data_IF_481478060285
#
_entry.id   IF_481478060285
#
_cell.length_a   1.000
_cell.length_b   1.000
_cell.length_c   1.000
_cell.angle_alpha   90.00
_cell.angle_beta   90.00
_cell.angle_gamma   90.00
#
_symmetry.space_group_name_H-M   'P 1'
#
loop_
_entity.id
_entity.type
_entity.pdbx_description
1 polymer ?
#
# COMPACT_ATOMS: atom_id res chain seq x y z
N UNK A 1 -65.01 -85.83 -14.11
CA UNK A 1 -64.95 -86.88 -13.49
C UNK A 1 -63.26 -87.02 -13.42
N UNK A 2 -62.55 -87.41 -12.46
CA UNK A 2 -61.56 -88.27 -12.06
C UNK A 2 -60.15 -87.41 -11.93
N UNK A 3 -59.50 -87.29 -10.96
CA UNK A 3 -58.23 -86.85 -10.99
C UNK A 3 -57.52 -88.36 -10.66
N UNK A 4 -56.50 -88.53 -11.40
CA UNK A 4 -55.43 -89.60 -10.32
C UNK A 4 -53.76 -89.39 -10.47
N UNK A 5 -53.31 -88.82 -9.28
CA UNK A 5 -52.32 -89.87 -8.68
C UNK A 5 -51.00 -89.33 -9.24
N UNK A 6 -49.84 -88.53 -7.59
CA UNK A 6 -48.75 -88.34 -7.70
C UNK A 6 -47.98 -89.98 -7.61
N UNK A 7 -46.87 -90.16 -7.59
CA UNK A 7 -45.78 -90.11 -6.85
C UNK A 7 -44.14 -90.12 -7.48
N UNK A 8 -43.17 -89.62 -6.90
CA UNK A 8 -42.65 -90.54 -5.57
C UNK A 8 -41.44 -89.55 -5.54
N UNK A 9 -40.47 -89.45 -4.09
CA UNK A 9 -39.49 -88.71 -3.59
C UNK A 9 -38.29 -89.46 -3.55
N UNK A 10 -37.03 -88.72 -3.94
CA UNK A 10 -36.04 -89.01 -3.25
C UNK A 10 -34.94 -87.90 -3.29
N UNK A 11 -33.92 -87.61 -1.81
CA UNK A 11 -33.45 -88.20 -1.37
C UNK A 11 -32.48 -87.25 -0.20
N UNK A 12 -32.65 -87.17 0.97
CA UNK A 12 -32.50 -86.58 2.17
C UNK A 12 -30.47 -85.96 2.50
N UNK A 13 -30.37 -84.77 3.38
CA UNK A 13 -29.61 -84.94 4.31
C UNK A 13 -29.48 -83.29 4.17
N UNK A 14 -29.51 -82.42 5.06
CA UNK A 14 -28.92 -82.47 7.01
C UNK A 14 -27.64 -82.05 5.95
N UNK A 15 -26.12 -81.10 6.68
CA UNK A 15 -26.61 -80.27 7.65
C UNK A 15 -25.35 -79.09 7.11
N UNK A 16 -25.20 -77.99 7.52
CA UNK A 16 -24.24 -77.05 8.62
C UNK A 16 -24.29 -75.98 8.37
N UNK A 17 -24.69 -75.31 9.64
CA UNK A 17 -24.08 -73.46 10.62
C UNK A 17 -23.67 -72.77 9.65
N UNK A 18 -24.68 -71.54 9.19
CA UNK A 18 -24.41 -70.75 10.15
C UNK A 18 -23.03 -69.68 9.55
N UNK A 19 -23.09 -68.06 9.45
CA UNK A 19 -22.74 -67.61 9.69
C UNK A 19 -21.38 -66.52 9.44
N UNK A 20 -21.64 -65.67 8.35
CA UNK A 20 -20.94 -64.42 8.13
C UNK A 20 -21.68 -63.48 7.36
N UNK A 21 -21.88 -62.22 7.78
CA UNK A 21 -22.63 -61.01 8.28
C UNK A 21 -21.75 -59.85 6.91
N UNK A 22 -22.89 -59.69 6.31
CA UNK A 22 -22.95 -58.57 5.64
C UNK A 22 -21.76 -57.30 6.10
N UNK A 23 -20.83 -57.07 5.25
CA UNK A 23 -20.17 -55.63 5.43
C UNK A 23 -19.42 -55.17 3.88
N UNK A 24 -19.93 -54.89 2.90
CA UNK A 24 -19.78 -53.88 1.93
C UNK A 24 -20.86 -53.12 1.40
N UNK A 25 -21.17 -51.91 1.32
CA UNK A 25 -22.48 -51.25 1.31
C UNK A 25 -21.77 -49.18 1.40
N UNK A 26 -21.55 -49.51 2.90
CA UNK A 26 -21.48 -48.16 3.26
C UNK A 26 -20.55 -47.13 3.13
N UNK A 27 -19.00 -47.42 3.04
CA UNK A 27 -17.68 -46.67 2.92
C UNK A 27 -18.03 -45.69 1.76
N UNK A 28 -18.73 -46.37 0.81
CA UNK A 28 -18.83 -45.12 -0.72
C UNK A 28 -19.42 -44.23 -0.73
N UNK A 29 -20.52 -44.28 0.44
CA UNK A 29 -22.03 -43.10 0.04
C UNK A 29 -20.82 -41.96 1.23
N UNK A 30 -19.80 -42.17 2.21
CA UNK A 30 -19.22 -41.27 2.73
C UNK A 30 -18.29 -40.24 2.11
N UNK A 31 -17.38 -41.27 0.96
CA UNK A 31 -16.24 -40.14 0.53
C UNK A 31 -16.54 -39.18 -0.49
N UNK A 32 -17.94 -39.31 -1.04
CA UNK A 32 -18.41 -38.04 -2.13
C UNK A 32 -18.55 -37.08 -0.67
N UNK A 33 -19.03 -37.03 -0.20
CA UNK A 33 -19.91 -35.69 0.78
C UNK A 33 -18.71 -35.18 1.65
N UNK A 34 -17.26 -35.98 1.56
CA UNK A 34 -16.52 -35.26 1.98
C UNK A 34 -15.71 -34.42 1.40
N UNK A 35 -15.37 -34.46 -0.05
CA UNK A 35 -14.87 -34.03 -1.18
C UNK A 35 -15.59 -32.59 -1.91
N UNK A 36 -16.68 -32.54 -1.45
CA UNK A 36 -17.59 -31.27 -1.64
C UNK A 36 -17.64 -29.87 -0.70
N UNK A 37 -17.23 -30.67 0.45
CA UNK A 37 -17.08 -29.83 1.57
C UNK A 37 -16.19 -29.10 1.82
N UNK A 38 -14.64 -29.82 1.55
CA UNK A 38 -13.74 -29.29 1.30
C UNK A 38 -13.07 -28.19 0.70
N UNK A 39 -14.01 -28.16 -0.71
CA UNK A 39 -13.56 -27.32 -1.72
C UNK A 39 -14.12 -25.37 -1.53
N UNK A 40 -15.06 -26.00 -0.39
CA UNK A 40 -15.79 -24.40 0.02
C UNK A 40 -15.27 -23.86 1.23
N UNK A 41 -14.32 -24.98 1.93
CA UNK A 41 -13.74 -23.82 3.24
C UNK A 41 -12.32 -23.28 2.49
N UNK A 42 -11.83 -23.85 1.33
CA UNK A 42 -10.54 -23.11 0.97
C UNK A 42 -10.49 -22.05 0.05
N UNK A 43 -12.00 -21.69 -0.49
CA UNK A 43 -11.99 -20.45 -0.90
C UNK A 43 -12.63 -19.08 0.18
N UNK A 44 -12.96 -19.00 0.87
CA UNK A 44 -12.48 -17.82 1.86
C UNK A 44 -11.36 -17.68 2.64
N UNK A 45 -9.96 -18.00 1.91
CA UNK A 45 -9.13 -17.72 3.02
C UNK A 45 -7.61 -16.93 2.09
N UNK A 46 -8.36 -16.25 0.60
CA UNK A 46 -7.41 -15.49 -0.28
C UNK A 46 -7.47 -14.07 -0.26
N UNK A 47 -8.46 -13.75 0.89
CA UNK A 47 -8.30 -11.93 1.10
C UNK A 47 -7.10 -11.73 1.71
N UNK A 48 -5.84 -12.06 1.35
CA UNK A 48 -4.46 -11.70 1.87
C UNK A 48 -4.89 -10.13 1.73
N UNK A 49 -5.39 -9.21 2.04
CA UNK A 49 -5.25 -8.03 1.92
C UNK A 49 -3.42 -7.42 1.84
N UNK A 50 -3.28 -7.24 0.95
CA UNK A 50 -1.49 -6.79 0.16
C UNK A 50 -2.05 -4.82 0.92
N UNK A 51 -2.00 -4.52 2.29
CA UNK A 51 -1.17 -3.61 2.76
C UNK A 51 0.29 -2.92 2.12
N UNK A 52 -0.76 -1.89 1.39
CA UNK A 52 0.41 -1.07 0.20
C UNK A 52 1.36 -0.48 1.72
N UNK A 53 2.89 -0.56 1.39
CA UNK A 53 3.81 -0.18 2.68
C UNK A 53 4.01 1.29 1.88
N UNK A 54 3.90 2.16 3.50
CA UNK A 54 4.16 3.92 2.41
C UNK A 54 5.69 3.92 2.99
N UNK A 55 5.96 5.24 2.14
CA UNK A 55 7.62 5.44 2.54
C UNK A 55 8.19 5.98 3.87
N UNK A 56 7.33 6.06 4.48
CA UNK A 56 7.10 6.68 5.94
C UNK A 56 6.84 5.92 6.61
N UNK A 57 6.49 4.37 6.57
CA UNK A 57 6.33 3.03 7.90
C UNK A 57 7.32 3.09 8.77
N UNK A 58 8.49 3.69 8.35
CA UNK A 58 9.26 3.24 9.22
C UNK A 58 10.24 5.01 9.77
N UNK A 59 9.07 5.68 9.82
CA UNK A 59 10.11 7.01 10.14
C UNK A 59 8.72 7.09 11.11
N UNK A 60 9.27 8.36 12.23
CA UNK A 60 8.54 9.14 12.93
C UNK A 60 7.86 10.13 12.83
N UNK A 61 6.80 10.60 12.85
CA UNK A 61 5.99 12.18 12.58
C UNK A 61 6.21 13.05 13.31
N UNK A 62 6.83 14.06 13.18
CA UNK A 62 7.25 14.94 13.93
C UNK A 62 6.30 16.32 14.11
N UNK A 63 5.92 16.40 12.70
CA UNK A 63 4.54 17.47 13.01
C UNK A 63 4.09 17.31 11.53
N UNK A 64 2.72 18.01 11.66
CA UNK A 64 1.81 18.35 10.12
C UNK A 64 1.02 19.63 10.46
N UNK A 65 0.47 19.81 9.13
CA UNK A 65 0.12 21.09 8.74
C UNK A 65 -0.45 21.81 7.58
N UNK A 66 -1.20 22.71 6.83
CA UNK A 66 -1.98 22.86 6.05
C UNK A 66 -1.32 24.28 5.24
N UNK A 67 -1.27 23.88 4.06
CA UNK A 67 -0.66 25.29 3.61
C UNK A 67 -2.13 26.00 2.84
N UNK A 68 -2.52 27.13 2.44
CA UNK A 68 -3.72 27.94 1.91
C UNK A 68 -2.94 28.95 1.62
N UNK A 69 -3.69 29.27 -0.01
CA UNK A 69 -3.65 30.44 -0.85
C UNK A 69 -4.85 31.39 -0.70
N UNK A 70 -4.91 32.24 -0.13
CA UNK A 70 -5.99 33.26 0.04
C UNK A 70 -7.36 32.24 0.95
N UNK A 71 -8.44 31.88 0.63
CA UNK A 71 -9.45 31.06 0.92
C UNK A 71 -9.63 29.52 0.98
N UNK A 72 -8.51 28.99 -0.09
CA UNK A 72 -7.98 27.70 -0.22
C UNK A 72 -7.17 26.94 0.25
N UNK A 73 -7.44 25.85 0.99
CA UNK A 73 -6.39 25.03 1.73
C UNK A 73 -5.84 24.24 -0.16
N UNK A 74 -4.29 24.30 -0.11
CA UNK A 74 -3.92 23.67 -1.28
C UNK A 74 -3.42 22.08 -0.77
N UNK A 75 -2.72 21.89 0.07
CA UNK A 75 -2.47 20.71 0.81
C UNK A 75 -2.13 20.62 1.92
N UNK A 76 -2.34 19.45 2.46
CA UNK A 76 -1.49 19.08 4.02
C UNK A 76 -0.22 18.64 3.75
N UNK A 77 1.23 19.02 4.73
CA UNK A 77 1.97 18.48 4.59
C UNK A 77 2.38 18.16 6.09
N UNK A 78 2.93 16.93 6.19
CA UNK A 78 3.85 15.97 7.14
C UNK A 78 4.43 15.93 7.30
N UNK A 79 6.00 15.77 8.21
CA UNK A 79 7.25 16.29 8.20
C UNK A 79 7.65 14.85 9.27
N UNK A 80 8.43 13.94 9.02
CA UNK A 80 8.75 12.46 9.53
C UNK A 80 10.41 12.54 9.13
N UNK A 81 10.95 11.95 10.56
CA UNK A 81 12.39 11.69 11.07
C UNK A 81 12.58 10.64 11.61
N UNK A 82 13.89 10.24 11.68
CA UNK A 82 14.51 9.07 12.18
C UNK A 82 14.51 10.12 13.50
N UNK A 83 14.73 9.29 14.90
CA UNK A 83 14.86 9.64 16.19
C UNK A 83 16.61 10.36 16.16
N UNK A 84 17.57 10.30 15.59
CA UNK A 84 18.91 11.10 14.87
C UNK A 84 18.71 11.95 14.12
N UNK A 85 17.58 11.86 12.95
CA UNK A 85 17.14 13.45 11.75
C UNK A 85 17.82 12.84 10.93
N UNK A 86 18.27 11.34 10.87
CA UNK A 86 19.78 11.07 9.54
C UNK A 86 19.03 11.03 8.59
N UNK A 87 17.59 10.53 8.43
CA UNK A 87 16.37 10.61 7.50
C UNK A 87 15.52 11.44 7.67
N UNK A 88 14.84 11.66 6.62
CA UNK A 88 13.71 13.13 6.76
C UNK A 88 12.97 12.81 5.50
N UNK A 89 11.78 12.61 5.83
CA UNK A 89 10.48 12.54 4.86
C UNK A 89 10.05 14.04 4.97
N UNK A 90 9.13 14.46 3.92
CA UNK A 90 8.03 15.50 3.75
C UNK A 90 7.18 14.73 2.69
N UNK A 91 5.67 14.32 3.15
CA UNK A 91 4.85 14.48 2.47
C UNK A 91 3.31 15.15 2.31
N UNK A 92 3.10 15.58 1.06
CA UNK A 92 2.30 15.98 0.77
C UNK A 92 0.86 15.70 0.17
N UNK A 93 0.03 15.50 0.72
CA UNK A 93 -1.31 15.64 0.16
C UNK A 93 -2.52 16.74 -0.40
N UNK A 94 -2.24 16.36 -1.69
CA UNK A 94 -2.90 17.76 -2.39
C UNK A 94 -4.51 17.50 -2.64
N UNK A 95 -5.33 18.38 -2.20
CA UNK A 95 -6.56 18.56 -2.14
C UNK A 95 -7.36 19.29 -3.60
N UNK A 96 -6.08 19.57 -4.38
CA UNK A 96 -6.69 20.12 -5.90
C UNK A 96 -5.47 20.29 -6.98
N UNK A 97 -6.22 19.66 -7.78
CA UNK A 97 -5.76 19.88 -9.17
C UNK A 97 -4.38 20.84 -9.36
N UNK A 98 -3.56 20.16 -9.95
CA UNK A 98 -2.11 21.08 -10.50
C UNK A 98 -1.59 20.60 -11.45
N UNK A 99 -0.99 21.05 -12.60
CA UNK A 99 -0.42 20.56 -13.70
C UNK A 99 1.10 20.40 -13.14
N UNK A 100 1.89 19.59 -13.68
CA UNK A 100 3.74 19.06 -13.23
C UNK A 100 4.38 20.44 -13.36
N UNK A 101 3.92 21.26 -14.29
CA UNK A 101 5.09 22.57 -14.78
C UNK A 101 4.65 23.71 -13.74
N UNK A 102 3.44 23.52 -13.19
CA UNK A 102 3.06 24.95 -12.93
C UNK A 102 3.59 24.48 -11.06
N UNK A 103 3.73 22.95 -10.67
CA UNK A 103 4.36 21.99 -9.43
C UNK A 103 5.52 22.68 -9.50
N UNK A 104 6.36 22.60 -10.46
CA UNK A 104 7.90 22.74 -10.56
C UNK A 104 8.19 24.09 -10.90
N UNK A 105 6.95 25.40 -11.59
CA UNK A 105 7.49 26.39 -11.87
C UNK A 105 6.93 27.07 -10.38
N UNK A 106 6.26 26.83 -9.46
CA UNK A 106 6.22 27.27 -8.17
C UNK A 106 7.31 27.11 -7.20
N UNK A 107 7.47 25.78 -7.24
CA UNK A 107 9.15 24.89 -6.76
C UNK A 107 10.39 26.18 -6.81
N UNK A 108 10.58 26.41 -8.58
CA UNK A 108 11.56 27.44 -8.71
C UNK A 108 11.45 28.68 -8.08
N UNK A 109 10.43 28.91 -7.76
CA UNK A 109 9.93 29.95 -7.63
C UNK A 109 10.40 30.44 -5.80
N UNK A 110 10.10 29.32 -5.35
CA UNK A 110 10.36 29.03 -3.48
C UNK A 110 11.79 29.11 -3.39
N UNK A 111 12.71 28.32 -4.14
CA UNK A 111 13.90 28.53 -4.07
C UNK A 111 14.91 29.59 -4.49
N UNK A 112 14.15 30.39 -5.55
CA UNK A 112 14.60 31.81 -5.73
C UNK A 112 14.50 32.45 -4.48
N UNK A 113 13.10 32.81 -3.94
CA UNK A 113 12.84 32.94 -2.67
C UNK A 113 13.89 33.35 -1.55
N UNK A 114 14.39 31.77 -1.45
CA UNK A 114 15.68 31.16 -0.64
C UNK A 114 16.24 31.42 -0.82
N UNK A 115 17.17 32.31 -1.98
CA UNK A 115 18.02 32.50 -2.50
C UNK A 115 18.98 31.55 -3.43
N UNK A 116 18.16 30.53 -3.34
CA UNK A 116 19.75 29.38 -3.68
C UNK A 116 19.80 30.04 -5.64
N UNK A 117 20.90 29.80 -5.74
CA UNK A 117 21.70 30.03 -7.28
C UNK A 117 21.19 29.34 -8.21
N UNK A 118 20.68 30.11 -9.78
CA UNK A 118 20.29 30.28 -10.38
C UNK A 118 20.72 28.81 -11.80
N UNK A 119 21.85 28.38 -11.60
CA UNK A 119 22.92 27.14 -11.99
C UNK A 119 22.14 25.91 -11.19
N UNK A 120 21.68 26.11 -9.74
CA UNK A 120 21.39 25.41 -8.92
C UNK A 120 20.14 24.60 -9.31
N UNK A 121 19.52 25.63 -9.04
CA UNK A 121 18.04 25.89 -9.61
C UNK A 121 17.50 24.79 -10.93
N UNK A 122 18.53 25.66 -11.57
CA UNK A 122 18.18 24.56 -13.26
C UNK A 122 18.63 23.62 -13.35
N UNK A 123 19.93 23.04 -12.54
CA UNK A 123 20.05 22.01 -12.33
C UNK A 123 19.16 20.37 -11.78
N UNK A 124 18.40 21.28 -10.96
CA UNK A 124 17.61 20.40 -9.83
C UNK A 124 16.39 20.60 -10.46
N UNK A 125 15.53 21.26 -11.57
CA UNK A 125 14.28 21.16 -11.83
C UNK A 125 14.70 20.42 -13.38
N UNK A 126 15.55 19.94 -13.65
CA UNK A 126 15.85 19.22 -14.97
C UNK A 126 15.02 17.83 -14.71
N UNK A 127 15.53 17.28 -13.59
CA UNK A 127 14.68 15.79 -13.11
C UNK A 127 13.55 15.90 -12.87
N UNK A 128 12.99 17.45 -11.91
CA UNK A 128 11.35 17.38 -11.39
C UNK A 128 10.81 17.46 -12.98
N UNK A 129 10.83 18.18 -13.69
CA UNK A 129 10.09 17.52 -14.77
C UNK A 129 10.05 16.50 -15.29
N UNK A 130 10.85 16.24 -15.26
CA UNK A 130 11.24 14.23 -15.86
C UNK A 130 10.24 14.02 -15.17
N UNK A 131 9.94 13.40 -13.66
CA UNK A 131 9.51 12.53 -12.83
C UNK A 131 8.23 12.71 -12.52
N UNK A 132 7.83 14.17 -11.87
CA UNK A 132 6.62 14.44 -11.43
C UNK A 132 5.54 14.51 -12.23
N UNK A 133 4.20 13.57 -11.98
CA UNK A 133 2.79 13.75 -12.66
C UNK A 133 2.20 15.04 -12.25
N UNK A 134 0.82 15.06 -12.80
CA UNK A 134 0.18 16.46 -12.53
C UNK A 134 -0.42 15.26 -11.27
N UNK A 135 -0.89 16.06 -10.15
CA UNK A 135 -1.12 15.79 -9.24
C UNK A 135 -2.91 15.96 -9.25
N UNK A 136 -3.88 15.44 -8.39
CA UNK A 136 -5.39 15.95 -8.61
C UNK A 136 -5.46 15.37 -7.07
N UNK A 137 -6.91 16.01 -6.80
CA UNK A 137 -7.39 15.91 -5.05
C UNK A 137 -7.43 14.83 -4.89
N UNK A 138 -6.84 14.53 -3.40
CA UNK A 138 -6.76 13.36 -3.30
C UNK A 138 -4.74 12.77 -3.09
N UNK A 139 -4.39 12.53 -4.59
CA UNK A 139 -2.67 13.03 -4.62
C UNK A 139 -1.77 13.19 -3.42
N UNK A 140 -1.10 12.43 -3.81
CA UNK A 140 0.56 12.27 -2.94
C UNK A 140 1.62 12.57 -2.99
N UNK A 141 2.37 13.47 -2.50
CA UNK A 141 3.75 13.98 -3.78
C UNK A 141 4.46 13.30 -2.19
N UNK A 142 5.78 12.09 -2.05
CA UNK A 142 6.05 12.01 -0.66
C UNK A 142 7.64 12.24 -1.30
N UNK A 143 8.26 12.96 -0.23
CA UNK A 143 10.07 12.59 -0.75
C UNK A 143 10.54 12.32 0.41
N UNK A 144 11.78 11.33 0.23
CA UNK A 144 12.76 10.98 1.66
C UNK A 144 14.09 11.17 0.78
N UNK A 145 14.69 12.12 2.07
CA UNK A 145 16.24 11.98 2.67
C UNK A 145 16.65 11.37 3.12
N UNK A 146 17.83 10.41 2.48
CA UNK A 146 17.99 9.31 3.26
C UNK A 146 19.56 9.67 3.70
N UNK A 147 20.19 8.84 4.34
CA UNK A 147 21.13 9.39 5.37
C UNK A 147 22.52 9.44 4.20
N UNK A 148 22.76 8.81 3.33
CA UNK A 148 23.31 9.10 1.93
C UNK A 148 23.56 10.48 1.58
N UNK A 149 21.88 11.46 1.55
CA UNK A 149 21.58 12.76 1.62
C UNK A 149 21.18 12.39 -0.49
N UNK A 150 20.37 10.76 -0.61
CA UNK A 150 19.95 10.93 -1.49
C UNK A 150 18.62 10.82 -1.55
N UNK A 151 17.70 11.74 -2.53
CA UNK A 151 16.44 12.22 -2.73
C UNK A 151 15.73 10.77 -3.38
N UNK A 152 14.71 10.49 -2.93
CA UNK A 152 13.55 9.75 -3.20
C UNK A 152 12.41 9.99 -3.54
N UNK A 153 12.01 10.26 -4.53
CA UNK A 153 10.21 10.81 -4.60
C UNK A 153 9.76 9.47 -4.75
N UNK A 154 8.16 9.69 -4.19
CA UNK A 154 6.96 9.02 -4.13
C UNK A 154 6.01 9.52 -4.79
N UNK A 155 4.84 9.04 -5.73
CA UNK A 155 3.97 9.65 -5.84
C UNK A 155 2.67 8.70 -5.83
N UNK A 156 1.43 8.60 -4.90
CA UNK A 156 0.66 7.90 -4.41
C UNK A 156 1.20 6.85 -3.49
N UNK A 157 2.77 6.63 -3.27
CA UNK A 157 3.05 5.44 -2.48
C UNK A 157 3.75 4.65 -3.30
N UNK A 158 3.70 5.33 -4.85
CA UNK A 158 5.09 4.56 -5.70
C UNK A 158 5.93 5.16 -6.28
N UNK A 159 7.34 4.67 -5.92
CA UNK A 159 8.35 5.61 -6.23
C UNK A 159 8.44 5.93 -7.59
N UNK A 160 8.84 7.37 -7.86
CA UNK A 160 8.86 8.11 -9.22
C UNK A 160 10.16 8.39 -9.80
N UNK A 161 11.00 7.89 -8.84
CA UNK A 161 12.20 9.10 -9.57
C UNK A 161 13.69 9.19 -8.26
N UNK A 162 14.76 9.27 -8.36
CA UNK A 162 15.98 9.41 -7.50
C UNK A 162 16.91 10.55 -8.35
N UNK A 163 17.23 11.88 -6.78
CA UNK A 163 18.17 12.30 -7.20
C UNK A 163 19.07 12.35 -6.59
N UNK A 164 20.23 11.88 -7.16
CA UNK A 164 21.91 12.13 -6.21
C UNK A 164 22.86 13.30 -6.07
N UNK A 165 21.94 14.17 -6.20
CA UNK A 165 22.56 15.98 -5.72
C UNK A 165 22.55 15.52 -4.51
N UNK A 166 23.57 15.48 -3.85
CA UNK A 166 23.29 15.46 -2.23
C UNK A 166 23.06 16.94 -1.46
N UNK A 167 22.99 18.15 -2.43
CA UNK A 167 22.57 18.86 -1.47
C UNK A 167 20.82 19.14 -2.45
N UNK A 168 20.68 18.60 -2.61
CA UNK A 168 18.88 18.72 -3.35
C UNK A 168 18.17 18.48 -2.27
N UNK A 169 18.39 17.18 -1.36
CA UNK A 169 17.44 17.30 -1.07
C UNK A 169 16.97 18.08 0.11
N UNK A 170 18.05 18.77 1.06
CA UNK A 170 17.97 20.05 1.89
C UNK A 170 17.84 20.65 1.54
N UNK A 171 17.92 21.14 0.17
CA UNK A 171 16.95 22.65 -0.56
C UNK A 171 15.39 22.31 -0.62
N UNK A 172 15.25 21.31 -1.28
CA UNK A 172 13.90 20.97 -1.13
C UNK A 172 13.04 20.92 0.45
N UNK A 173 13.44 20.28 1.01
CA UNK A 173 12.81 20.37 2.23
C UNK A 173 13.17 22.01 2.80
N UNK A 174 14.13 22.64 2.88
CA UNK A 174 14.12 23.89 2.88
C UNK A 174 12.83 25.09 2.57
N UNK A 175 12.63 24.61 1.94
CA UNK A 175 10.79 25.16 1.38
C UNK A 175 10.09 25.51 2.46
N UNK A 176 9.58 24.53 3.44
CA UNK A 176 9.06 24.19 4.50
C UNK A 176 9.47 24.63 5.53
N UNK A 177 10.94 23.91 6.04
CA UNK A 177 11.32 24.06 7.38
C UNK A 177 12.42 25.08 6.74
N UNK A 178 12.85 26.08 6.46
CA UNK A 178 14.05 26.94 6.55
C UNK A 178 13.88 28.13 7.41
N UNK A 179 14.21 29.04 8.57
CA UNK A 179 13.93 29.65 8.87
C UNK A 179 13.73 31.31 7.69
N UNK A 180 14.09 30.70 6.78
CA UNK A 180 13.39 31.84 5.88
C UNK A 180 12.39 31.66 4.67
N UNK A 181 11.34 30.39 5.00
CA UNK A 181 10.63 30.46 4.09
C UNK A 181 9.20 30.97 4.33
N UNK A 182 8.86 31.38 3.10
CA UNK A 182 7.15 31.83 2.79
C UNK A 182 6.77 31.47 4.20
N UNK A 183 6.74 30.39 4.77
CA UNK A 183 5.54 30.12 5.45
C UNK A 183 5.63 29.46 6.32
N UNK A 184 6.13 30.40 7.19
CA UNK A 184 6.37 30.03 9.16
C UNK A 184 5.73 29.39 9.82
N UNK A 185 4.36 30.03 9.80
CA UNK A 185 3.63 29.69 10.53
C UNK A 185 3.23 27.89 10.51
N UNK A 186 3.48 27.64 8.78
CA UNK A 186 3.65 26.24 8.48
C UNK A 186 4.99 25.00 9.03
N UNK A 187 5.97 25.94 9.09
CA UNK A 187 6.74 25.43 9.39
C UNK A 187 6.97 25.25 10.88
N UNK A 188 6.45 25.95 11.67
CA UNK A 188 6.25 25.63 13.69
C UNK A 188 5.20 24.65 13.41
N UNK A 189 4.27 24.26 12.54
CA UNK A 189 3.73 23.09 12.44
C UNK A 189 3.94 22.00 12.14
N UNK A 190 4.83 21.93 11.49
CA UNK A 190 5.41 20.68 10.55
C UNK A 190 6.96 20.51 11.72
N UNK A 191 8.05 21.34 12.45
CA UNK A 191 8.82 21.55 13.61
C UNK A 191 8.20 21.39 14.82
N UNK A 192 6.96 21.07 14.90
CA UNK A 192 5.99 20.70 16.35
C UNK A 192 6.32 21.82 17.48
N UNK A 193 6.87 23.46 16.83
CA UNK A 193 7.37 24.45 17.65
C UNK A 193 5.92 25.24 18.34
N UNK A 194 4.58 24.63 17.60
CA UNK A 194 3.36 25.58 18.48
C UNK A 194 3.66 24.49 19.72
N UNK A 195 3.57 24.93 20.74
CA UNK A 195 3.16 24.48 21.96
C UNK A 195 2.13 25.87 22.32
#
# INVERSE_FOLDING_TARGET
MAFPRNPTQAFKSESDVSRVRTQTSEQSRNRLFSLVTLTLICAALLFTGTAKASAVDDLNKRGQGEMSYLFWTLYSAEFYTTPSNSERALKLEYYRAIDSKDLVDATKDQWSKLGYSSNNIQRWLKPLYAMWPNVEEGSTLTIRVAEDNVSRFYFDEQPIGTIQDKQFGEAFLAIWLSENTSEPGLRKQLLGLNK
#
